data_IF_774029055127
#
_entry.id   IF_774029055127
#
_cell.length_a   1.000
_cell.length_b   1.000
_cell.length_c   1.000
_cell.angle_alpha   90.00
_cell.angle_beta   90.00
_cell.angle_gamma   90.00
#
_symmetry.space_group_name_H-M   'P 1'
#
loop_
_entity.id
_entity.type
_entity.pdbx_description
1 polymer ?
#
# COMPACT_ATOMS: atom_id res chain seq x y z
N UNK A 1 -1.42 -11.20 -5.68
CA UNK A 1 -2.09 -9.64 -5.56
C UNK A 1 -2.39 -8.99 -6.56
N UNK A 2 -3.27 -7.55 -6.36
CA UNK A 2 -3.30 -6.71 -7.31
C UNK A 2 -3.51 -5.13 -6.63
N UNK A 3 -3.11 -4.21 -6.62
CA UNK A 3 -3.57 -2.80 -6.04
C UNK A 3 -3.82 -1.26 -6.77
N UNK A 4 -4.24 -0.69 -6.05
CA UNK A 4 -4.58 0.46 -6.93
C UNK A 4 -4.17 1.69 -6.02
N UNK A 5 -3.98 2.78 -6.46
CA UNK A 5 -4.10 4.25 -5.59
C UNK A 5 -5.01 5.34 -6.42
N UNK A 6 -5.91 5.55 -6.14
CA UNK A 6 -7.32 6.96 -6.05
C UNK A 6 -7.43 7.97 -5.08
N UNK A 7 -7.45 8.89 -6.61
CA UNK A 7 -7.45 10.38 -5.78
C UNK A 7 -8.85 10.44 -4.96
N UNK A 8 -9.13 10.51 -3.98
CA UNK A 8 -10.52 10.69 -3.98
C UNK A 8 -11.24 11.88 -3.96
N UNK A 9 -10.30 12.98 -4.97
CA UNK A 9 -11.01 14.28 -5.23
C UNK A 9 -11.87 14.02 -6.65
N UNK A 10 -10.83 13.06 -7.55
CA UNK A 10 -12.06 13.03 -8.21
C UNK A 10 -12.29 11.63 -9.00
N UNK A 11 -11.78 10.44 -8.12
CA UNK A 11 -11.64 9.06 -8.42
C UNK A 11 -10.63 8.83 -9.13
N UNK A 12 -9.82 9.30 -9.79
CA UNK A 12 -8.76 9.43 -10.82
C UNK A 12 -7.74 8.34 -10.47
N UNK A 13 -7.44 7.15 -11.15
CA UNK A 13 -6.61 6.26 -10.70
C UNK A 13 -4.86 7.09 -10.36
N UNK A 14 -4.26 7.08 -9.41
CA UNK A 14 -2.94 7.55 -9.77
C UNK A 14 -1.93 6.61 -10.15
N UNK A 15 -2.12 5.28 -9.96
CA UNK A 15 -1.50 4.12 -10.31
C UNK A 15 -2.10 2.55 -9.93
N UNK A 16 -1.36 1.55 -10.43
CA UNK A 16 -1.97 0.19 -10.47
C UNK A 16 -0.92 -0.14 -10.79
N UNK A 17 -0.79 -1.82 -10.09
CA UNK A 17 0.00 -2.88 -10.34
C UNK A 17 -0.43 -4.02 -9.89
N UNK A 18 0.16 -4.81 -10.92
CA UNK A 18 -0.35 -6.22 -10.78
C UNK A 18 -1.27 -6.54 -12.08
N UNK A 19 -2.14 -8.11 -12.06
CA UNK A 19 -2.50 -8.75 -10.69
C UNK A 19 -0.70 -9.74 -11.16
N UNK A 20 -0.11 -10.31 -10.14
CA UNK A 20 0.56 -10.90 -9.86
C UNK A 20 1.02 -12.04 -8.33
N UNK A 21 1.69 -13.00 -8.78
CA UNK A 21 1.70 -13.74 -7.48
C UNK A 21 1.84 -12.93 -6.18
N UNK A 22 1.15 -13.54 -5.03
CA UNK A 22 1.39 -12.91 -3.65
C UNK A 22 0.01 -13.10 -3.09
N UNK A 23 0.14 -12.52 -1.18
CA UNK A 23 -1.27 -12.19 -0.37
C UNK A 23 -1.65 -11.03 -0.83
N UNK A 24 -3.12 -10.42 -0.12
CA UNK A 24 -3.63 -9.32 -0.14
C UNK A 24 -2.85 -8.40 0.84
N UNK A 25 -2.89 -8.64 1.94
CA UNK A 25 -1.95 -8.11 2.71
C UNK A 25 -0.59 -7.07 2.36
N UNK A 26 -0.17 -8.00 1.53
CA UNK A 26 1.13 -7.62 0.80
C UNK A 26 1.21 -6.45 0.08
N UNK A 27 -0.14 -6.96 -0.89
CA UNK A 27 -0.40 -5.35 -1.65
C UNK A 27 -1.40 -4.57 -1.11
N UNK A 28 -1.33 -4.47 -0.10
CA UNK A 28 -2.21 -3.56 0.52
C UNK A 28 -1.32 -2.66 1.44
N UNK A 29 0.06 -3.64 1.62
CA UNK A 29 1.14 -2.70 2.69
C UNK A 29 1.60 -1.88 1.07
N UNK A 30 2.12 -2.67 0.15
CA UNK A 30 2.53 -2.20 -1.08
C UNK A 30 2.12 -0.85 -1.48
N UNK A 31 0.71 -0.99 -1.59
CA UNK A 31 0.00 -0.05 -2.26
C UNK A 31 0.11 1.18 -1.26
N UNK A 32 0.49 1.35 0.46
CA UNK A 32 0.74 2.62 1.06
C UNK A 32 1.94 2.75 1.20
N UNK A 33 2.89 1.59 0.83
CA UNK A 33 4.34 2.64 0.51
C UNK A 33 4.74 3.05 -0.78
N UNK A 34 3.80 2.97 -1.63
CA UNK A 34 3.42 3.44 -3.72
C UNK A 34 3.39 4.64 -3.00
N UNK A 35 1.79 5.18 -2.33
CA UNK A 35 1.49 6.44 -2.54
C UNK A 35 2.49 7.30 -1.84
N UNK A 36 2.95 6.78 -0.55
CA UNK A 36 3.62 7.77 0.43
C UNK A 36 5.17 8.00 -0.45
N UNK A 37 5.68 7.18 -1.35
CA UNK A 37 6.35 7.62 -2.53
C UNK A 37 5.71 8.05 -3.58
N UNK A 38 5.27 8.46 -3.76
CA UNK A 38 4.70 9.37 -4.91
C UNK A 38 4.02 10.13 -4.14
N UNK A 39 3.70 10.57 -3.63
CA UNK A 39 3.22 11.89 -2.15
C UNK A 39 4.73 12.65 -2.31
N UNK A 40 5.50 11.86 -2.15
CA UNK A 40 7.00 12.45 -1.58
C UNK A 40 7.35 12.89 -3.09
N UNK A 41 7.87 12.23 -3.97
CA UNK A 41 8.34 12.79 -5.27
C UNK A 41 7.79 13.68 -6.26
N UNK A 42 5.95 13.54 -5.88
CA UNK A 42 5.43 15.02 -6.12
C UNK A 42 5.65 16.20 -5.43
N UNK A 43 5.71 15.98 -4.28
CA UNK A 43 6.14 17.49 -3.27
C UNK A 43 4.27 17.37 -3.33
N UNK A 44 3.45 16.55 -2.88
CA UNK A 44 2.13 16.95 -2.60
C UNK A 44 2.05 16.68 -0.90
N UNK A 45 1.09 17.74 -1.15
CA UNK A 45 0.32 18.15 0.70
C UNK A 45 -0.64 16.91 1.27
N UNK A 46 -0.56 15.81 0.99
CA UNK A 46 -1.68 14.79 0.78
C UNK A 46 -1.52 13.69 2.10
N UNK A 47 -2.74 13.16 2.29
CA UNK A 47 -2.84 11.78 3.33
C UNK A 47 -2.76 10.40 2.23
N UNK A 48 -2.83 9.44 2.89
CA UNK A 48 -2.91 8.48 2.45
C UNK A 48 -3.49 7.50 3.62
N UNK A 49 -4.92 6.79 2.59
CA UNK A 49 -6.22 6.13 3.49
C UNK A 49 -5.84 4.59 3.50
N UNK A 50 -6.26 3.92 3.73
CA UNK A 50 -6.09 2.05 3.49
C UNK A 50 -7.38 1.94 4.67
N UNK A 51 -7.96 0.75 4.03
CA UNK A 51 -8.94 -0.07 5.00
C UNK A 51 -8.31 -1.00 5.91
N UNK A 52 -6.99 -1.91 4.92
CA UNK A 52 -6.29 -2.47 6.26
C UNK A 52 -5.68 -2.42 7.38
N UNK A 53 -6.11 -2.32 8.62
CA UNK A 53 -5.38 -2.84 9.36
C UNK A 53 -4.11 -3.18 9.82
N UNK A 54 -3.83 -4.18 9.02
CA UNK A 54 -2.75 -4.74 8.97
C UNK A 54 -1.57 -4.03 7.78
N UNK A 55 -1.96 -4.01 7.31
CA UNK A 55 -0.89 -2.86 6.30
C UNK A 55 -0.96 -1.58 7.01
N UNK A 56 -1.46 -0.98 7.27
CA UNK A 56 -0.95 0.15 8.21
C UNK A 56 -0.34 0.15 9.17
N UNK A 57 -0.42 -0.83 10.43
CA UNK A 57 0.67 -1.39 11.05
C UNK A 57 2.17 -1.89 10.77
N UNK A 58 2.35 -2.75 9.62
CA UNK A 58 2.97 -2.96 8.54
C UNK A 58 4.17 -1.55 8.38
N UNK A 59 3.44 -0.67 8.25
CA UNK A 59 4.08 0.84 7.66
C UNK A 59 4.46 1.39 8.86
N UNK A 60 4.01 1.40 9.85
CA UNK A 60 3.80 2.22 11.43
C UNK A 60 5.30 1.56 12.13
N UNK A 61 5.28 0.16 11.93
CA UNK A 61 6.58 -0.61 12.29
C UNK A 61 7.59 -0.75 11.46
N UNK A 62 7.38 -0.35 9.93
CA UNK A 62 8.33 -0.21 8.68
C UNK A 62 8.90 -1.86 8.56
N UNK A 63 8.44 -2.83 8.50
CA UNK A 63 8.25 -4.39 8.78
C UNK A 63 7.09 -4.90 8.17
N UNK A 64 7.07 -5.53 7.00
CA UNK A 64 6.23 -6.24 6.35
C UNK A 64 6.17 -8.03 6.81
N UNK A 65 5.08 -8.06 7.81
CA UNK A 65 4.98 -9.43 8.81
C UNK A 65 4.44 -10.78 8.41
N UNK A 66 5.07 -10.85 6.75
CA UNK A 66 3.67 -11.74 5.96
C UNK A 66 4.88 -12.80 6.21
N UNK A 67 3.84 -14.65 6.28
CA UNK A 67 3.88 -15.38 5.91
C UNK A 67 4.34 -16.72 4.97
N UNK A 68 4.04 -15.59 3.75
CA UNK A 68 4.69 -16.24 2.27
C UNK A 68 5.85 -16.80 2.23
N UNK A 69 5.99 -18.18 1.97
CA UNK A 69 7.47 -18.86 1.23
C UNK A 69 7.95 -17.54 0.54
N UNK A 70 9.34 -18.10 0.97
CA UNK A 70 10.22 -17.22 0.00
C UNK A 70 10.83 -18.58 -0.84
N UNK A 71 10.58 -18.70 -2.03
CA UNK A 71 11.20 -19.53 -3.00
C UNK A 71 11.50 -18.44 -4.11
N UNK A 72 11.96 -19.23 -5.22
CA UNK A 72 12.19 -18.58 -6.60
C UNK A 72 11.11 -18.19 -7.02
N UNK A 73 9.82 -18.44 -7.17
CA UNK A 73 8.49 -18.00 -7.70
C UNK A 73 8.53 -15.78 -7.07
N UNK A 74 8.15 -16.68 -5.84
CA UNK A 74 7.91 -14.77 -4.52
C UNK A 74 9.88 -14.66 -4.66
N UNK A 75 10.84 -14.47 -4.93
CA UNK A 75 12.12 -13.76 -4.76
C UNK A 75 11.77 -12.51 -5.48
N UNK A 76 11.00 -12.28 -6.66
CA UNK A 76 10.86 -10.61 -6.89
C UNK A 76 9.88 -9.88 -6.09
N UNK A 77 8.96 -10.35 -5.31
CA UNK A 77 7.85 -9.73 -4.14
C UNK A 77 8.64 -9.74 -2.87
N UNK A 78 9.49 -10.45 -3.00
CA UNK A 78 10.47 -10.19 -1.48
C UNK A 78 11.66 -8.96 -1.71
N UNK A 79 12.16 -9.17 -3.07
CA UNK A 79 13.01 -7.51 -3.18
C UNK A 79 11.71 -6.51 -3.38
N UNK A 80 10.83 -6.49 -3.58
CA UNK A 80 10.06 -5.58 -3.56
C UNK A 80 9.45 -5.11 -2.14
N UNK A 81 9.13 -5.82 -1.14
CA UNK A 81 8.94 -5.90 0.22
C UNK A 81 10.37 -4.93 0.65
N UNK A 82 11.60 -5.70 0.57
CA UNK A 82 12.84 -5.03 1.30
C UNK A 82 12.80 -3.53 0.47
N UNK A 83 12.58 -3.24 -0.44
CA UNK A 83 12.54 -1.95 -1.12
C UNK A 83 12.18 -1.08 -0.31
N UNK A 84 10.64 -1.46 -0.38
CA UNK A 84 9.51 -0.87 0.15
C UNK A 84 9.96 -0.41 2.00
N UNK A 85 10.55 -1.52 2.87
CA UNK A 85 10.71 -1.30 4.14
C UNK A 85 12.54 -0.30 3.79
N UNK A 86 12.95 -0.35 3.23
CA UNK A 86 14.18 0.58 2.75
C UNK A 86 13.64 1.91 2.81
N UNK A 87 12.56 2.04 1.70
CA UNK A 87 12.06 3.43 1.53
C UNK A 87 11.23 3.93 2.59
N UNK A 88 10.77 3.44 3.93
CA UNK A 88 10.11 3.60 4.59
C UNK A 88 11.01 3.84 5.82
N UNK A 89 12.31 3.30 6.26
CA UNK A 89 13.27 3.53 7.09
C UNK A 89 13.98 5.05 6.46
N UNK A 90 14.10 5.28 5.53
CA UNK A 90 14.78 6.19 4.56
C UNK A 90 13.78 7.51 4.83
N UNK A 91 12.28 7.54 5.39
CA UNK A 91 11.94 8.55 4.98
C UNK A 91 10.71 8.59 6.19
N UNK A 92 11.51 8.71 7.33
CA UNK A 92 10.49 8.51 8.56
C UNK A 92 9.35 9.72 8.58
N UNK A 93 9.69 10.69 7.92
CA UNK A 93 8.86 11.70 8.10
C UNK A 93 7.98 11.86 6.73
N UNK A 94 7.46 10.63 6.50
CA UNK A 94 6.47 10.75 5.18
C UNK A 94 5.25 10.99 5.88
N UNK A 95 4.04 11.28 4.49
CA UNK A 95 2.81 11.50 5.02
C UNK A 95 1.75 10.66 5.58
N UNK A 96 1.25 11.27 6.07
CA UNK A 96 0.15 10.61 7.15
C UNK A 96 -0.95 9.41 6.58
N UNK A 97 -0.66 8.48 7.11
CA UNK A 97 -1.05 7.06 6.67
C UNK A 97 -2.92 6.52 7.84
N UNK A 98 -4.08 7.39 7.46
CA UNK A 98 -5.20 7.41 7.93
C UNK A 98 -5.48 5.81 7.61
N UNK A 99 -6.66 5.30 8.65
CA UNK A 99 -7.66 4.31 8.48
C UNK A 99 -8.83 4.46 7.60
N UNK A 100 -9.29 3.81 6.51
CA UNK A 100 -10.77 4.52 6.19
C UNK A 100 -11.89 3.55 7.19
N UNK A 101 -12.45 4.41 7.18
CA UNK A 101 -13.77 3.44 7.92
C UNK A 101 -14.65 3.04 7.36
N UNK A 102 -14.82 1.71 6.67
CA UNK A 102 -16.02 1.34 6.05
C UNK A 102 -16.99 1.14 6.02
N UNK A 103 -17.24 0.86 7.62
CA UNK A 103 -18.67 1.02 7.79
C UNK A 103 -19.46 2.47 7.78
N UNK A 104 -18.58 3.46 8.16
CA UNK A 104 -18.73 4.82 7.99
C UNK A 104 -19.23 5.33 6.24
N UNK A 105 -18.18 5.04 5.82
CA UNK A 105 -17.92 5.65 4.26
C UNK A 105 -17.76 4.79 3.01
N UNK A 106 -18.60 3.80 3.17
CA UNK A 106 -18.66 2.71 2.21
C UNK A 106 -17.16 1.76 2.21
N UNK A 107 -17.72 1.02 0.85
CA UNK A 107 -16.24 0.44 0.38
C UNK A 107 -15.03 1.80 -0.21
N UNK A 108 -13.88 1.24 0.13
CA UNK A 108 -12.82 2.45 -0.59
C UNK A 108 -12.75 2.47 -1.81
N UNK A 109 -12.64 3.78 -2.03
CA UNK A 109 -12.75 3.89 -4.07
C UNK A 109 -11.99 3.60 -4.98
N UNK A 110 -10.64 2.44 -3.86
CA UNK A 110 -9.55 1.88 -4.84
C UNK A 110 -10.06 0.42 -4.57
N UNK A 111 -11.13 0.26 -4.01
CA UNK A 111 -11.50 -1.63 -3.97
C UNK A 111 -12.02 -1.75 -5.47
N UNK A 112 -11.08 -3.22 -5.95
CA UNK A 112 -11.95 -3.48 -7.17
C UNK A 112 -13.17 -4.31 -7.48
N UNK A 113 -14.33 -4.22 -6.59
CA UNK A 113 -15.51 -4.49 -6.51
C UNK A 113 -15.13 -6.12 -6.90
N UNK A 114 -14.52 -7.08 -6.28
CA UNK A 114 -14.70 -8.48 -6.74
C UNK A 114 -14.51 -9.70 -5.84
N UNK A 115 -16.08 -8.74 -4.78
CA UNK A 115 -16.33 -9.51 -3.47
C UNK A 115 -17.92 -10.04 -3.99
#
# INVERSE_FOLDING_TARGET
MEYQGVYLGNEQRLFHYGPVHGTNNIGEFLAIVHALALIKQKGWDMKVYSDSYNAILWVKNRRCKTKLEHTPETEGLFQLIARAEDWLWKNPQHAQVLKWETQQWGEIPADFGRK
#
